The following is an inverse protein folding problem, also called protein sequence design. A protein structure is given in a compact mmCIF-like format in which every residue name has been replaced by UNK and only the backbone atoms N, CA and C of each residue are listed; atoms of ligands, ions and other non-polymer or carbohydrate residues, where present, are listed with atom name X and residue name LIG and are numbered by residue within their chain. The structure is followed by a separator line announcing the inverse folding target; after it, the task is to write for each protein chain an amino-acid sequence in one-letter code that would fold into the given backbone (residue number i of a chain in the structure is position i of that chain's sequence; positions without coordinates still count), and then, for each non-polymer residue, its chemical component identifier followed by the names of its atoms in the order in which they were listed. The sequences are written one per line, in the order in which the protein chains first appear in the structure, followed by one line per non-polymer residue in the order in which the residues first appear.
data_IF_502325869921
#
_entry.id   IF_502325869921
#
_cell.length_a   1.000
_cell.length_b   1.000
_cell.length_c   1.000
_cell.angle_alpha   90.00
_cell.angle_beta   90.00
_cell.angle_gamma   90.00
#
_symmetry.space_group_name_H-M   'P 1'
#
loop_
_entity.id
_entity.type
_entity.pdbx_description
1 polymer ?
#
# COMPACT_ATOMS: atom_id res chain seq x y z
N UNK A 1 -19.50 3.81 -15.80
CA UNK A 1 -18.07 3.60 -15.42
C UNK A 1 -17.42 3.48 -17.34
N UNK A 2 -17.63 4.86 -17.69
CA UNK A 2 -16.89 5.45 -18.84
C UNK A 2 -15.79 6.43 -18.59
N UNK A 3 -14.61 5.56 -18.69
CA UNK A 3 -13.43 6.51 -19.15
C UNK A 3 -12.74 7.12 -17.32
N UNK A 4 -13.09 6.19 -16.67
CA UNK A 4 -12.20 6.85 -15.45
C UNK A 4 -11.00 6.86 -15.31
N UNK A 5 -10.62 7.86 -14.53
CA UNK A 5 -8.97 8.07 -14.72
C UNK A 5 -8.24 7.15 -13.97
N UNK A 6 -8.56 5.84 -13.91
CA UNK A 6 -7.98 4.68 -13.08
C UNK A 6 -7.77 3.55 -13.70
N UNK A 7 -6.44 2.78 -13.42
CA UNK A 7 -5.94 1.49 -14.02
C UNK A 7 -7.00 0.90 -14.50
N UNK A 8 -7.83 0.01 -13.47
CA UNK A 8 -9.10 -0.43 -13.77
C UNK A 8 -9.66 0.29 -14.92
N UNK A 9 -10.03 1.04 -15.19
CA UNK A 9 -10.64 1.85 -16.17
C UNK A 9 -10.10 2.03 -17.02
N UNK A 10 -8.91 2.39 -17.26
CA UNK A 10 -8.11 1.82 -18.51
C UNK A 10 -7.74 0.41 -18.83
N UNK A 11 -7.68 -0.56 -18.09
CA UNK A 11 -7.74 -2.09 -18.31
C UNK A 11 -9.17 -2.50 -18.95
N UNK A 12 -10.26 -2.06 -18.70
CA UNK A 12 -11.58 -2.15 -18.77
C UNK A 12 -11.50 -1.47 -20.77
N UNK A 13 -10.97 -0.43 -20.78
CA UNK A 13 -11.19 0.04 -22.23
C UNK A 13 -9.79 -0.64 -22.95
N UNK A 14 -8.60 -0.81 -22.60
CA UNK A 14 -7.85 -2.02 -23.55
C UNK A 14 -8.09 -3.24 -24.06
N UNK A 15 -9.07 -3.85 -22.66
CA UNK A 15 -9.38 -4.90 -23.17
C UNK A 15 -10.36 -4.98 -24.35
N UNK A 16 -11.09 -4.12 -24.53
CA UNK A 16 -11.91 -3.67 -25.95
C UNK A 16 -11.15 -3.45 -27.04
N UNK A 17 -9.58 -3.57 -27.15
CA UNK A 17 -9.10 -2.20 -28.12
C UNK A 17 -7.72 -3.31 -28.28
N UNK A 18 -7.31 -4.03 -27.79
CA UNK A 18 -5.89 -4.27 -27.76
C UNK A 18 -6.20 -5.75 -28.04
N UNK A 19 -4.80 -6.07 -28.63
CA UNK A 19 -4.64 -7.51 -28.25
C UNK A 19 -4.49 -8.44 -27.49
N UNK A 20 -5.19 -9.60 -27.40
CA UNK A 20 -4.75 -10.44 -26.07
C UNK A 20 -3.57 -10.29 -25.79
N UNK A 21 -2.50 -10.26 -26.19
CA UNK A 21 -1.17 -10.38 -25.68
C UNK A 21 -0.65 -9.15 -25.12
N UNK A 22 -1.25 -7.88 -25.61
CA UNK A 22 -0.75 -6.65 -25.47
C UNK A 22 -1.59 -6.86 -23.46
N UNK A 23 -2.54 -7.14 -24.13
CA UNK A 23 -3.72 -6.91 -22.37
C UNK A 23 -2.67 -7.31 -21.69
N UNK A 24 -2.81 -8.67 -21.50
CA UNK A 24 -1.97 -9.78 -20.70
C UNK A 24 -0.63 -8.85 -19.39
N UNK A 25 -0.19 -8.38 -20.95
CA UNK A 25 1.29 -7.67 -20.42
C UNK A 25 0.75 -6.41 -19.71
N UNK A 26 -0.58 -6.02 -19.94
CA UNK A 26 -0.46 -4.30 -19.54
C UNK A 26 -1.22 -4.92 -17.67
N UNK A 27 -1.94 -6.38 -17.62
CA UNK A 27 -2.07 -6.54 -16.35
C UNK A 27 -1.21 -7.02 -15.21
N UNK A 28 -0.03 -7.23 -15.91
CA UNK A 28 1.25 -7.82 -15.28
C UNK A 28 2.14 -6.60 -14.73
N UNK A 29 1.94 -5.43 -15.42
CA UNK A 29 2.75 -4.09 -14.89
C UNK A 29 1.96 -3.91 -13.48
N UNK A 30 3.35 -3.38 -12.48
CA UNK A 30 3.11 -2.70 -11.29
C UNK A 30 2.79 -0.91 -11.26
N UNK A 31 1.85 -1.03 -10.89
CA UNK A 31 1.11 0.07 -11.21
C UNK A 31 0.57 0.89 -9.41
N UNK A 32 0.92 2.10 -9.38
CA UNK A 32 0.64 3.15 -8.18
C UNK A 32 0.35 4.69 -8.47
N UNK A 33 -0.63 4.76 -7.92
CA UNK A 33 -1.03 6.50 -7.93
C UNK A 33 -0.53 6.56 -6.70
N UNK A 34 -0.57 7.98 -6.83
CA UNK A 34 0.60 9.36 -5.82
C UNK A 34 -0.21 10.51 -6.27
N UNK A 35 -0.08 11.28 -5.42
CA UNK A 35 -0.80 12.36 -5.35
C UNK A 35 -0.67 13.14 -6.75
N UNK A 36 0.78 12.89 -6.95
CA UNK A 36 1.59 13.29 -8.18
C UNK A 36 1.48 12.84 -9.37
N UNK A 37 0.63 11.66 -9.46
CA UNK A 37 -0.17 10.85 -10.54
C UNK A 37 0.09 9.37 -11.11
N UNK A 38 0.36 8.77 -11.85
CA UNK A 38 0.49 7.60 -12.42
C UNK A 38 1.65 6.90 -12.37
N UNK A 39 2.50 6.11 -11.72
CA UNK A 39 3.57 5.69 -11.36
C UNK A 39 3.35 3.90 -12.25
N UNK A 40 3.98 3.91 -13.34
CA UNK A 40 4.19 2.30 -14.04
C UNK A 40 5.74 1.93 -14.16
N UNK A 41 5.64 0.99 -12.71
CA UNK A 41 7.14 -0.13 -12.73
C UNK A 41 7.19 -1.00 -13.15
N UNK A 42 8.30 -1.30 -14.04
CA UNK A 42 8.43 -1.92 -15.43
C UNK A 42 9.28 -2.02 -16.20
N UNK A 43 9.66 -3.18 -16.96
CA UNK A 43 9.77 -2.64 -18.22
C UNK A 43 8.37 -3.16 -19.65
N UNK A 44 8.37 -1.82 -20.06
CA UNK A 44 6.79 -1.68 -20.80
C UNK A 44 7.59 -1.36 -22.46
N UNK A 45 6.89 -1.78 -23.62
CA UNK A 45 7.14 -1.30 -24.64
C UNK A 45 7.09 -0.15 -25.40
N UNK A 46 7.75 1.04 -25.98
CA UNK A 46 7.30 2.08 -26.30
C UNK A 46 5.56 2.36 -26.49
N UNK A 47 5.46 1.33 -27.88
CA UNK A 47 4.32 0.91 -28.51
C UNK A 47 2.98 1.04 -26.90
N UNK A 48 2.93 0.36 -26.10
CA UNK A 48 2.24 0.44 -25.08
C UNK A 48 2.10 1.63 -24.00
N UNK A 49 3.65 2.17 -23.77
CA UNK A 49 3.84 3.40 -23.18
C UNK A 49 3.00 4.35 -23.99
N UNK A 50 2.75 4.50 -25.08
CA UNK A 50 1.88 5.10 -26.06
C UNK A 50 0.30 5.29 -25.80
N UNK A 51 -0.06 3.89 -25.94
CA UNK A 51 -1.24 3.62 -25.47
C UNK A 51 -1.83 4.45 -24.06
N UNK A 52 -0.98 3.91 -23.06
CA UNK A 52 -1.47 4.47 -21.83
C UNK A 52 -1.25 5.74 -21.48
N UNK A 53 -0.22 6.68 -21.77
CA UNK A 53 -0.16 7.93 -21.97
C UNK A 53 -1.69 8.60 -22.94
N UNK A 54 -2.01 8.01 -23.80
CA UNK A 54 -2.74 8.63 -24.66
C UNK A 54 -4.43 8.12 -23.78
N UNK A 55 -4.38 7.20 -23.06
CA UNK A 55 -6.06 6.87 -22.42
C UNK A 55 -6.07 7.98 -21.51
N UNK A 56 -5.14 8.03 -20.57
CA UNK A 56 -5.07 9.45 -19.43
C UNK A 56 -5.42 10.77 -19.84
N UNK A 57 -4.34 10.74 -20.92
CA UNK A 57 -4.19 12.40 -21.56
C UNK A 57 -5.43 13.04 -22.56
N UNK A 58 -6.14 11.68 -22.73
CA UNK A 58 -7.14 12.32 -23.56
C UNK A 58 -8.56 11.72 -23.78
N UNK A 59 -8.35 10.09 -23.10
CA UNK A 59 -9.85 9.19 -22.96
C UNK A 59 -9.95 9.54 -21.60
N UNK A 60 -9.42 9.66 -21.04
CA UNK A 60 -10.26 9.81 -19.40
C UNK A 60 -10.25 11.26 -19.12
N UNK A 61 -11.68 11.19 -17.84
CA UNK A 61 -12.12 12.50 -17.78
C UNK A 61 -11.31 13.62 -17.30
N UNK A 62 -9.89 12.75 -16.20
CA UNK A 62 -9.26 14.25 -15.78
C UNK A 62 -7.48 13.56 -16.40
N UNK A 63 -7.11 14.30 -16.56
CA UNK A 63 -5.54 14.59 -17.22
C UNK A 63 -4.96 14.09 -15.90
N UNK A 64 -3.89 12.21 -16.01
CA UNK A 64 -3.23 12.13 -15.09
C UNK A 64 -2.19 12.22 -15.58
N UNK A 65 -1.09 12.84 -15.11
CA UNK A 65 0.41 12.79 -15.48
C UNK A 65 0.91 11.30 -15.26
N UNK A 66 1.80 11.02 -16.21
CA UNK A 66 1.93 9.35 -16.13
C UNK A 66 3.71 9.28 -15.86
N UNK A 67 4.21 8.45 -14.84
CA UNK A 67 5.61 8.59 -14.84
C UNK A 67 5.97 6.58 -15.05
N UNK A 68 6.71 6.77 -15.91
CA UNK A 68 7.13 5.16 -16.67
C UNK A 68 8.66 4.78 -15.46
N UNK A 69 8.69 4.33 -14.62
CA UNK A 69 10.08 3.59 -13.91
C UNK A 69 10.68 2.86 -13.92
N UNK A 70 11.84 2.19 -14.30
CA UNK A 70 12.55 1.28 -14.83
C UNK A 70 12.67 0.44 -13.37
N UNK A 71 12.71 -0.78 -13.39
CA UNK A 71 12.67 -1.94 -12.28
C UNK A 71 14.43 -1.37 -12.08
N UNK A 72 14.79 -0.99 -11.34
CA UNK A 72 16.03 -0.98 -10.78
C UNK A 72 16.66 -1.75 -10.05
N UNK A 73 17.05 -3.16 -10.10
CA UNK A 73 17.54 -3.97 -8.61
C UNK A 73 18.12 -3.26 -7.58
N UNK A 74 16.80 -2.85 -6.23
CA UNK A 74 17.33 -2.29 -5.51
C UNK A 74 17.40 -4.13 -4.36
N UNK A 75 18.29 -4.47 -4.47
CA UNK A 75 18.84 -5.21 -3.71
C UNK A 75 20.02 -4.51 -2.91
N UNK A 76 19.65 -3.81 -1.56
CA UNK A 76 20.24 -3.44 -0.74
C UNK A 76 19.71 -3.60 0.61
N UNK A 77 20.11 -4.89 0.99
CA UNK A 77 20.54 -5.04 2.45
C UNK A 77 21.37 -4.47 2.77
N UNK A 78 20.88 -3.20 4.00
CA UNK A 78 21.90 -2.92 4.83
C UNK A 78 21.70 -3.36 5.96
N UNK A 79 22.44 -4.49 6.47
CA UNK A 79 22.85 -4.96 8.18
C UNK A 79 23.38 -3.98 8.46
N UNK A 80 23.28 -3.46 9.81
CA UNK A 80 24.62 -2.48 10.50
C UNK A 80 23.90 -3.41 11.92
N UNK A 81 24.88 -4.47 11.98
CA UNK A 81 25.26 -4.82 13.21
C UNK A 81 26.54 -3.85 14.01
N UNK A 82 26.23 -3.32 15.25
CA UNK A 82 27.56 -3.48 16.30
C UNK A 82 26.96 -2.64 17.54
N UNK A 83 26.91 -3.17 18.65
CA UNK A 83 27.40 -2.26 20.02
C UNK A 83 28.78 -1.68 19.92
N UNK A 84 29.01 -0.63 20.36
CA UNK A 84 29.80 0.46 21.36
C UNK A 84 29.16 0.91 22.39
N UNK A 85 30.00 0.28 23.88
CA UNK A 85 29.84 1.01 24.96
C UNK A 85 31.14 2.15 24.37
N UNK A 86 30.74 3.32 25.19
CA UNK A 86 32.01 3.91 26.51
C UNK A 86 31.32 5.36 26.43
N UNK A 87 31.27 5.70 27.79
CA UNK A 87 31.29 6.90 28.99
C UNK A 87 31.65 8.29 28.24
N UNK A 88 31.06 8.96 29.57
CA UNK A 88 30.73 10.47 29.35
C UNK A 88 31.61 11.61 29.75
N UNK A 89 31.19 12.59 29.24
CA UNK A 89 31.29 13.99 30.26
C UNK A 89 30.64 15.20 29.76
N UNK A 90 30.09 16.38 30.76
CA UNK A 90 30.05 17.69 31.28
C UNK A 90 30.77 18.56 29.97
N UNK A 91 30.42 19.85 29.97
CA UNK A 91 28.93 20.72 30.78
C UNK A 91 29.06 21.84 29.82
N UNK A 92 27.91 22.71 29.99
CA UNK A 92 27.86 24.07 29.70
C UNK A 92 28.15 25.38 28.69
N UNK A 93 27.32 26.28 27.93
CA UNK A 93 27.08 26.77 28.33
C UNK A 93 25.82 27.98 27.48
N UNK A 94 24.80 28.67 28.03
CA UNK A 94 24.11 29.31 27.29
C UNK A 94 24.29 30.10 26.44
N UNK A 95 23.59 30.46 25.42
CA UNK A 95 22.85 31.66 25.00
C UNK A 95 21.53 31.92 24.25
N UNK A 96 20.44 32.05 24.60
CA UNK A 96 18.74 32.16 24.24
C UNK A 96 18.63 33.09 23.55
N UNK A 97 17.78 33.50 22.14
CA UNK A 97 16.46 32.68 22.18
C UNK A 97 16.51 31.97 20.87
N UNK A 98 15.54 30.90 20.90
CA UNK A 98 14.66 31.09 19.80
C UNK A 98 12.84 29.98 19.84
N UNK A 99 11.85 30.54 20.03
CA UNK A 99 10.52 29.67 19.63
C UNK A 99 10.60 28.32 19.84
N UNK A 100 9.29 28.34 21.00
CA UNK A 100 8.84 27.27 21.60
C UNK A 100 8.50 25.80 20.13
N UNK A 101 9.38 25.05 20.88
CA UNK A 101 9.07 23.70 19.79
C UNK A 101 7.88 23.32 19.90
N UNK A 102 6.94 23.76 20.00
CA UNK A 102 6.03 23.42 19.13
C UNK A 102 6.35 21.54 18.36
N UNK A 103 6.53 20.29 19.05
CA UNK A 103 7.04 19.26 18.60
C UNK A 103 6.07 19.62 17.03
N UNK A 104 6.75 19.55 15.56
CA UNK A 104 5.47 19.42 14.52
C UNK A 104 5.48 18.28 15.16
N UNK A 105 3.86 17.92 15.63
CA UNK A 105 3.20 16.65 15.39
C UNK A 105 3.44 16.41 14.05
N UNK A 106 3.94 15.32 13.51
CA UNK A 106 3.91 15.13 12.28
C UNK A 106 2.30 14.15 11.84
N UNK A 107 1.80 14.70 11.56
CA UNK A 107 0.61 15.01 10.82
C UNK A 107 1.19 14.08 9.10
N UNK A 108 1.80 12.95 9.60
CA UNK A 108 1.75 12.42 8.48
C UNK A 108 0.44 11.80 7.75
N UNK A 109 0.32 12.96 6.61
CA UNK A 109 -0.38 12.35 5.30
C UNK A 109 -1.28 11.34 6.02
N UNK A 110 -2.87 11.99 5.31
CA UNK A 110 -4.02 10.88 5.75
C UNK A 110 -3.97 9.60 4.69
N UNK A 111 -3.09 8.88 5.11
CA UNK A 111 -2.85 7.51 4.88
C UNK A 111 -4.57 6.93 5.07
N UNK A 112 -5.35 7.24 3.91
CA UNK A 112 -7.08 7.10 3.96
C UNK A 112 -7.46 5.74 4.58
N UNK A 113 -7.17 5.73 5.88
CA UNK A 113 -8.39 4.55 6.65
C UNK A 113 -9.21 3.65 6.12
N UNK A 114 -9.39 2.53 5.15
CA UNK A 114 -10.01 1.83 5.28
C UNK A 114 -9.93 0.50 5.42
N UNK A 115 -11.22 -0.38 4.98
CA UNK A 115 -11.52 -1.68 5.25
C UNK A 115 -11.03 -2.47 4.31
N UNK A 116 -10.14 -3.62 4.71
CA UNK A 116 -10.20 -4.59 3.33
C UNK A 116 -11.53 -4.88 2.52
N UNK A 117 -12.58 -4.24 3.16
CA UNK A 117 -13.76 -4.59 2.08
C UNK A 117 -13.68 -3.57 0.55
N UNK A 118 -13.20 -2.29 1.75
CA UNK A 118 -13.27 -1.05 0.38
C UNK A 118 -12.56 -1.50 -0.52
N UNK A 119 -11.16 -2.34 -0.13
CA UNK A 119 -10.44 -3.19 -1.69
C UNK A 119 -10.50 -4.05 -2.19
N UNK A 120 -11.73 -4.90 -2.00
CA UNK A 120 -12.36 -5.75 -2.56
C UNK A 120 -12.19 -5.50 -4.18
N UNK A 121 -12.97 -4.54 -4.08
CA UNK A 121 -12.96 -3.80 -5.81
C UNK A 121 -12.26 -3.51 -6.37
N UNK A 122 -11.26 -3.11 -5.84
CA UNK A 122 -9.79 -2.21 -5.99
C UNK A 122 -8.28 -2.85 -6.06
N UNK A 123 -8.03 -3.70 -5.66
CA UNK A 123 -6.46 -4.70 -5.02
C UNK A 123 -6.85 -5.88 -5.48
N UNK A 124 -6.41 -6.57 -6.61
CA UNK A 124 -6.68 -7.95 -6.05
C UNK A 124 -5.65 -8.87 -5.44
N UNK A 125 -4.67 -8.55 -4.52
CA UNK A 125 -4.67 -9.15 -3.62
C UNK A 125 -5.41 -9.30 -2.52
N UNK A 126 -5.96 -8.21 -2.17
CA UNK A 126 -7.29 -7.90 -1.05
C UNK A 126 -8.04 -8.59 -1.69
N UNK A 127 -8.10 -8.63 -3.07
CA UNK A 127 -9.47 -9.50 -3.73
C UNK A 127 -9.18 -11.24 -3.45
N UNK A 128 -8.18 -11.29 -3.60
CA UNK A 128 -7.75 -12.89 -3.93
C UNK A 128 -7.59 -13.35 -2.35
N UNK A 129 -7.04 -12.55 -1.46
CA UNK A 129 -7.00 -12.67 0.33
C UNK A 129 -8.61 -13.08 0.51
N UNK A 130 -9.63 -12.17 0.00
CA UNK A 130 -10.81 -12.58 0.46
C UNK A 130 -11.15 -13.43 0.37
N UNK A 131 -11.21 -14.14 -0.92
CA UNK A 131 -11.72 -15.06 -1.69
C UNK A 131 -11.07 -16.21 -0.73
N UNK A 132 -10.06 -16.33 -1.13
CA UNK A 132 -9.41 -17.59 -0.29
C UNK A 132 -9.87 -17.82 1.37
N UNK A 133 -10.22 -16.82 1.76
CA UNK A 133 -10.59 -16.32 3.32
C UNK A 133 -11.88 -17.72 3.71
N UNK A 134 -12.67 -17.08 2.55
CA UNK A 134 -13.62 -17.59 2.43
C UNK A 134 -14.42 -18.98 2.08
N UNK A 135 -13.17 -19.46 1.88
CA UNK A 135 -13.63 -21.19 1.66
C UNK A 135 -12.84 -21.50 3.17
N UNK A 136 -11.82 -20.69 3.68
CA UNK A 136 -11.29 -21.71 5.23
C UNK A 136 -12.48 -21.17 6.24
N UNK A 137 -12.93 -19.96 6.31
CA UNK A 137 -13.44 -19.23 7.60
C UNK A 137 -14.97 -19.57 7.10
N UNK A 138 -15.56 -19.63 8.68
CA UNK A 138 -17.29 -19.37 8.76
C UNK A 138 -17.45 -17.79 8.36
N UNK A 139 -19.12 -17.62 8.27
CA UNK A 139 -18.96 -16.43 7.83
C UNK A 139 -19.54 -15.03 9.04
N UNK A 140 -19.18 -15.34 10.08
CA UNK A 140 -18.61 -14.53 11.14
C UNK A 140 -17.14 -13.96 10.88
N UNK A 141 -16.42 -15.22 11.35
CA UNK A 141 -15.01 -15.16 10.90
C UNK A 141 -14.61 -13.64 9.77
N UNK A 142 -15.14 -14.34 8.53
CA UNK A 142 -14.58 -13.56 7.13
C UNK A 142 -15.71 -12.05 7.42
N UNK A 143 -16.54 -11.91 8.29
CA UNK A 143 -17.38 -10.35 8.43
C UNK A 143 -16.53 -9.37 8.96
N UNK A 144 -15.57 -10.08 10.19
CA UNK A 144 -14.64 -9.45 11.49
C UNK A 144 -13.64 -8.77 10.03
N UNK A 145 -13.18 -9.71 9.24
CA UNK A 145 -11.91 -9.57 8.51
C UNK A 145 -12.17 -8.34 7.39
N UNK A 146 -13.28 -8.04 6.95
CA UNK A 146 -14.07 -7.74 6.00
C UNK A 146 -14.05 -6.01 6.47
N UNK A 147 -14.69 -5.99 7.70
CA UNK A 147 -14.27 -4.55 8.50
C UNK A 147 -13.35 -3.87 9.10
N UNK A 148 -11.92 -4.89 9.14
CA UNK A 148 -10.91 -4.48 9.65
C UNK A 148 -10.10 -3.30 9.22
N UNK A 149 -10.01 -2.10 9.78
CA UNK A 149 -9.41 -0.88 9.37
C UNK A 149 -8.17 -1.13 9.11
N UNK A 150 -7.44 -0.87 7.88
CA UNK A 150 -6.04 -0.89 7.73
C UNK A 150 -5.91 0.45 6.99
N UNK A 151 -3.90 0.04 7.29
CA UNK A 151 -3.81 1.15 5.70
C UNK A 151 -3.01 0.11 5.01
N UNK A 152 -2.83 0.61 3.58
CA UNK A 152 -2.33 -0.35 2.76
C UNK A 152 -1.69 0.43 1.68
N UNK A 153 -0.39 -0.12 1.47
CA UNK A 153 0.12 1.20 0.50
C UNK A 153 1.27 -0.12 -0.79
N UNK A 154 0.22 -1.03 -1.05
CA UNK A 154 0.46 -2.61 -1.81
C UNK A 154 2.32 -3.36 -0.93
N UNK A 155 2.79 -2.63 -0.06
CA UNK A 155 4.28 -3.05 0.37
C UNK A 155 4.09 -3.73 1.67
N UNK A 156 2.83 -3.13 2.28
CA UNK A 156 2.87 -2.84 3.88
C UNK A 156 1.21 -2.72 4.10
N UNK A 157 0.54 -3.89 4.76
CA UNK A 157 -1.03 -3.57 5.33
C UNK A 157 -0.53 -3.71 6.87
N UNK A 158 -0.89 -2.37 7.41
CA UNK A 158 -0.92 -1.87 9.01
C UNK A 158 -2.51 -1.65 9.20
N UNK A 159 -2.98 -3.16 10.28
CA UNK A 159 -4.27 -3.49 10.82
C UNK A 159 -4.37 -2.78 12.18
N UNK A 160 -4.85 -1.95 12.17
CA UNK A 160 -5.16 -1.27 13.84
C UNK A 160 -6.15 -1.79 14.62
N UNK A 161 -7.11 -2.55 14.08
CA UNK A 161 -8.29 -3.15 14.96
C UNK A 161 -7.65 -4.39 15.89
N UNK A 162 -7.67 -4.84 17.23
CA UNK A 162 -7.69 -5.91 17.90
C UNK A 162 -8.37 -7.12 16.97
N UNK A 163 -7.76 -8.11 17.42
CA UNK A 163 -8.35 -9.48 16.28
C UNK A 163 -7.84 -10.56 17.67
N UNK A 164 -8.82 -11.75 17.48
CA UNK A 164 -8.43 -12.95 17.88
C UNK A 164 -7.18 -13.70 17.29
N UNK A 165 -6.61 -14.57 18.16
CA UNK A 165 -4.93 -14.72 17.58
C UNK A 165 -5.13 -15.99 16.29
N UNK A 166 -6.16 -16.37 15.56
CA UNK A 166 -6.80 -17.34 15.26
C UNK A 166 -6.81 -16.41 13.56
N UNK A 167 -7.68 -15.39 13.73
CA UNK A 167 -7.76 -14.50 12.44
C UNK A 167 -6.53 -13.81 12.21
N UNK A 168 -5.88 -13.19 12.78
CA UNK A 168 -4.42 -12.78 12.88
C UNK A 168 -3.60 -13.57 12.38
N UNK A 169 -3.34 -14.94 12.52
CA UNK A 169 -2.39 -16.55 12.21
C UNK A 169 -3.03 -16.53 10.71
N UNK A 170 -4.49 -16.53 10.32
CA UNK A 170 -4.81 -16.64 9.00
C UNK A 170 -4.69 -15.61 7.99
N UNK A 171 -4.75 -14.48 8.30
CA UNK A 171 -3.94 -13.20 7.67
C UNK A 171 -2.43 -13.16 7.54
N UNK A 172 -1.73 -13.56 8.41
CA UNK A 172 -0.12 -13.68 8.30
C UNK A 172 0.14 -14.86 7.22
N UNK A 173 -0.11 -16.37 7.99
CA UNK A 173 -0.25 -17.28 6.60
C UNK A 173 -0.59 -17.28 5.36
N UNK A 174 -1.72 -16.25 4.96
CA UNK A 174 -1.92 -16.01 3.51
C UNK A 174 -0.86 -15.13 3.11
N UNK A 175 -0.29 -14.08 3.31
CA UNK A 175 0.15 -12.72 2.70
C UNK A 175 1.92 -12.88 3.09
N UNK A 176 1.72 -14.34 4.10
CA UNK A 176 3.47 -14.91 4.24
C UNK A 176 3.68 -15.30 3.03
N UNK A 177 2.65 -16.78 2.61
CA UNK A 177 2.84 -17.46 1.64
C UNK A 177 1.96 -17.66 -0.05
N UNK A 178 1.42 -16.80 -0.07
CA UNK A 178 0.51 -16.78 -1.38
C UNK A 178 0.39 -15.16 -2.06
N UNK A 179 0.76 -14.01 -1.92
CA UNK A 179 0.96 -13.54 -2.86
C UNK A 179 1.67 -13.31 -3.58
N UNK A 180 1.66 -13.07 -4.82
CA UNK A 180 2.88 -13.01 -5.95
C UNK A 180 3.97 -11.92 -5.83
N UNK A 181 3.50 -10.67 -4.52
CA UNK A 181 4.36 -9.69 -4.26
C UNK A 181 4.35 -9.91 -2.78
N UNK A 182 5.37 -9.64 -1.91
CA UNK A 182 5.85 -9.79 -0.93
C UNK A 182 5.49 -8.44 0.30
N UNK A 183 4.71 -8.44 1.24
CA UNK A 183 3.88 -7.48 1.69
C UNK A 183 4.17 -7.79 3.28
N UNK A 184 4.56 -6.69 3.64
CA UNK A 184 4.68 -6.69 5.06
C UNK A 184 3.61 -6.33 6.08
N UNK A 185 3.34 -7.31 6.81
CA UNK A 185 2.52 -7.46 7.81
C UNK A 185 2.56 -6.31 9.18
N UNK A 186 1.72 -5.52 9.60
CA UNK A 186 2.07 -5.10 10.95
C UNK A 186 0.77 -4.83 11.77
N UNK A 187 0.53 -5.51 12.68
CA UNK A 187 -0.54 -5.31 13.46
C UNK A 187 -0.27 -4.11 14.98
N UNK A 188 -1.01 -2.91 14.63
CA UNK A 188 -1.08 -1.87 15.68
C UNK A 188 -2.44 -1.82 16.54
N UNK A 189 -1.80 -2.89 17.24
CA UNK A 189 -2.84 -3.13 18.44
C UNK A 189 -2.82 -1.86 18.99
N UNK A 190 -4.00 -1.05 18.69
CA UNK A 190 -4.18 0.31 19.78
C UNK A 190 -4.02 -0.04 20.85
N UNK A 191 -3.25 -0.05 21.74
CA UNK A 191 -2.62 0.53 23.02
C UNK A 191 -3.80 1.18 23.59
N UNK A 192 -5.16 1.43 23.34
CA UNK A 192 -6.29 2.65 24.17
C UNK A 192 -5.43 1.84 26.05
N UNK A 193 -4.83 2.13 26.23
CA UNK A 193 -4.06 1.95 27.78
C UNK A 193 -5.04 3.33 28.45
N UNK A 194 -6.40 3.87 28.63
CA UNK A 194 -6.95 4.44 29.06
C UNK A 194 -6.20 4.24 30.53
N UNK A 195 -5.08 4.42 31.04
CA UNK A 195 -4.75 4.83 32.51
C UNK A 195 -5.95 5.89 32.73
N UNK A 196 -7.27 4.74 33.29
CA UNK A 196 -7.74 5.96 34.50
C UNK A 196 -7.49 5.54 35.58
N UNK A 197 -6.37 6.26 36.09
CA UNK A 197 -5.62 6.24 37.63
C UNK A 197 -6.80 6.69 38.19
N UNK A 198 -8.13 6.27 38.63
CA UNK A 198 -8.52 6.76 40.12
C UNK A 198 -8.54 6.17 41.27
#
# INVERSE_FOLDING_TARGET
FKNEPTWEGFLVWAGKRLSKTSYENLKQLRVKFKEEGLYIVGEISDSLKMIVSKYFNEEAKLKTEIKFVKEELQEKEQNFNSSKKLDPSNQENQTQPNQESSMPVDQSENQDIKTFRDYISVDKVIHEFINHSSLKLNRPDLEEIRKLRISYDLEKIVIYDPLPGKLENHIRDYFYNHPQRVIALQFEECKNKFNVAA
#
